data_IF_970594184645
#
_entry.id   IF_970594184645
#
_cell.length_a   1.000
_cell.length_b   1.000
_cell.length_c   1.000
_cell.angle_alpha   90.00
_cell.angle_beta   90.00
_cell.angle_gamma   90.00
#
_symmetry.space_group_name_H-M   'P 1'
#
loop_
_entity.id
_entity.type
_entity.pdbx_description
1 polymer ?
#
# COMPACT_ATOMS: atom_id res chain seq x y z
N UNK A 1 -9.50 -8.04 -80.09
CA UNK A 1 -8.22 -7.80 -79.90
C UNK A 1 -8.79 -6.88 -78.82
N UNK A 2 -8.80 -5.56 -78.85
CA UNK A 2 -9.02 -4.49 -77.55
C UNK A 2 -9.42 -4.84 -76.77
N UNK A 3 -10.67 -5.86 -76.87
CA UNK A 3 -11.68 -6.09 -75.33
C UNK A 3 -11.04 -7.10 -74.91
N UNK A 4 -10.30 -7.93 -75.75
CA UNK A 4 -9.63 -9.50 -74.59
C UNK A 4 -8.88 -8.75 -73.84
N UNK A 5 -7.71 -7.61 -73.84
CA UNK A 5 -6.71 -7.37 -73.17
C UNK A 5 -7.07 -6.49 -71.94
N UNK A 6 -8.54 -5.74 -72.86
CA UNK A 6 -9.11 -5.20 -71.43
C UNK A 6 -9.54 -5.90 -70.01
N UNK A 7 -10.17 -7.56 -70.78
CA UNK A 7 -10.88 -8.12 -69.81
C UNK A 7 -9.24 -8.96 -68.88
N UNK A 8 -8.36 -9.49 -69.67
CA UNK A 8 -7.49 -9.62 -68.86
C UNK A 8 -6.80 -9.10 -67.92
N UNK A 9 -6.73 -7.48 -68.09
CA UNK A 9 -6.31 -6.93 -67.45
C UNK A 9 -6.90 -6.86 -66.15
N UNK A 10 -8.48 -6.34 -66.36
CA UNK A 10 -9.66 -6.54 -65.39
C UNK A 10 -9.17 -7.45 -64.56
N UNK A 11 -9.20 -8.78 -65.05
CA UNK A 11 -8.65 -10.04 -64.12
C UNK A 11 -7.67 -10.37 -62.97
N UNK A 12 -6.77 -9.76 -63.70
CA UNK A 12 -5.44 -9.22 -63.27
C UNK A 12 -5.56 -8.77 -62.25
N UNK A 13 -6.51 -7.70 -62.18
CA UNK A 13 -6.57 -6.54 -61.10
C UNK A 13 -7.39 -6.87 -60.03
N UNK A 14 -8.40 -7.89 -60.16
CA UNK A 14 -9.11 -8.14 -59.21
C UNK A 14 -8.58 -9.44 -58.24
N UNK A 15 -7.56 -10.29 -59.27
CA UNK A 15 -6.88 -10.89 -58.57
C UNK A 15 -5.84 -10.61 -57.45
N UNK A 16 -5.30 -9.57 -57.82
CA UNK A 16 -4.24 -8.62 -57.59
C UNK A 16 -4.95 -8.26 -55.26
N UNK A 17 -6.04 -7.54 -56.50
CA UNK A 17 -7.21 -7.23 -55.50
C UNK A 17 -7.56 -7.97 -54.00
N UNK A 18 -8.05 -9.11 -54.36
CA UNK A 18 -8.16 -10.16 -53.47
C UNK A 18 -7.20 -10.69 -52.79
N UNK A 19 -6.30 -11.07 -53.43
CA UNK A 19 -4.80 -11.35 -52.46
C UNK A 19 -5.07 -10.00 -51.67
N UNK A 20 -4.29 -8.86 -51.51
CA UNK A 20 -4.28 -7.67 -50.70
C UNK A 20 -5.34 -7.63 -49.61
N UNK A 21 -6.78 -7.93 -49.78
CA UNK A 21 -7.87 -8.16 -49.18
C UNK A 21 -7.39 -9.36 -47.96
N UNK A 22 -6.94 -10.14 -48.95
CA UNK A 22 -7.06 -11.69 -48.13
C UNK A 22 -5.58 -11.38 -47.04
N UNK A 23 -4.25 -10.67 -47.31
CA UNK A 23 -3.39 -10.05 -46.73
C UNK A 23 -3.89 -9.40 -45.49
N UNK A 24 -4.33 -8.00 -45.37
CA UNK A 24 -5.30 -7.17 -44.74
C UNK A 24 -5.49 -8.24 -43.68
N UNK A 25 -6.91 -8.88 -44.30
CA UNK A 25 -7.14 -9.52 -43.09
C UNK A 25 -6.55 -10.42 -42.26
N UNK A 26 -5.88 -11.14 -42.82
CA UNK A 26 -4.69 -12.26 -41.95
C UNK A 26 -4.33 -11.11 -40.95
N UNK A 27 -3.33 -9.77 -41.34
CA UNK A 27 -2.85 -8.80 -40.70
C UNK A 27 -3.71 -8.15 -39.77
N UNK A 28 -4.91 -7.86 -39.78
CA UNK A 28 -6.25 -7.55 -39.15
C UNK A 28 -6.46 -8.18 -37.57
N UNK A 29 -6.37 -9.63 -38.17
CA UNK A 29 -6.43 -10.91 -36.80
C UNK A 29 -5.32 -10.92 -36.32
N UNK A 30 -4.17 -11.40 -36.70
CA UNK A 30 -3.17 -11.14 -36.32
C UNK A 30 -2.82 -9.83 -35.00
N UNK A 31 -3.04 -8.51 -35.85
CA UNK A 31 -3.01 -7.26 -35.05
C UNK A 31 -3.75 -7.71 -33.60
N UNK A 32 -5.54 -7.96 -33.92
CA UNK A 32 -6.16 -8.49 -33.11
C UNK A 32 -5.51 -9.31 -31.94
N UNK A 33 -5.06 -10.22 -32.15
CA UNK A 33 -4.55 -11.07 -31.37
C UNK A 33 -3.54 -10.24 -30.71
N UNK A 34 -2.60 -9.84 -30.96
CA UNK A 34 -1.38 -9.03 -30.16
C UNK A 34 -2.14 -8.15 -29.00
N UNK A 35 -3.16 -7.28 -29.81
CA UNK A 35 -4.15 -6.79 -28.63
C UNK A 35 -4.56 -7.15 -27.93
N UNK A 36 -4.82 -8.38 -27.98
CA UNK A 36 -5.64 -9.07 -26.70
C UNK A 36 -4.38 -10.12 -25.52
N UNK A 37 -3.38 -10.23 -25.97
CA UNK A 37 -2.23 -10.92 -25.27
C UNK A 37 -1.71 -9.60 -24.55
N UNK A 38 -1.80 -8.28 -25.01
CA UNK A 38 -1.12 -7.25 -24.42
C UNK A 38 -1.99 -6.46 -23.56
N UNK A 39 -3.40 -6.49 -23.58
CA UNK A 39 -4.20 -6.06 -22.96
C UNK A 39 -4.50 -6.95 -21.49
N UNK A 40 -4.10 -8.50 -21.60
CA UNK A 40 -4.20 -9.31 -20.60
C UNK A 40 -2.78 -8.96 -19.99
N UNK A 41 -1.79 -9.06 -20.13
CA UNK A 41 -0.19 -8.64 -19.82
C UNK A 41 -0.59 -7.76 -18.88
N UNK A 42 -1.31 -6.49 -19.71
CA UNK A 42 -1.17 -5.38 -18.75
C UNK A 42 -2.15 -5.33 -17.41
N UNK A 43 -3.68 -6.08 -17.18
CA UNK A 43 -4.20 -6.43 -16.75
C UNK A 43 -3.45 -7.43 -15.67
N UNK A 44 -3.06 -8.24 -16.24
CA UNK A 44 -2.09 -8.91 -14.81
C UNK A 44 -1.41 -8.15 -14.09
N UNK A 45 -0.01 -6.91 -14.98
CA UNK A 45 0.90 -6.55 -14.19
C UNK A 45 0.16 -5.64 -13.21
N UNK A 46 -1.23 -4.78 -13.36
CA UNK A 46 -2.15 -4.17 -12.54
C UNK A 46 -2.23 -5.33 -11.58
N UNK A 47 -3.17 -6.20 -11.53
CA UNK A 47 -3.03 -7.31 -10.13
C UNK A 47 -1.97 -7.26 -9.63
N UNK A 48 -0.33 -7.70 -10.32
CA UNK A 48 0.74 -7.56 -9.55
C UNK A 48 1.25 -6.41 -9.06
N UNK A 49 1.22 -5.60 -9.55
CA UNK A 49 1.27 -3.74 -8.90
C UNK A 49 0.56 -3.67 -7.43
N UNK A 50 -1.02 -4.20 -7.43
CA UNK A 50 -2.11 -4.00 -6.61
C UNK A 50 -1.59 -4.67 -5.16
N UNK A 51 -1.07 -6.31 -5.50
CA UNK A 51 -0.53 -6.99 -4.74
C UNK A 51 0.72 -6.61 -4.02
N UNK A 52 1.55 -6.44 -4.24
CA UNK A 52 2.74 -5.35 -4.24
C UNK A 52 2.65 -4.38 -3.44
N UNK A 53 1.33 -3.70 -3.65
CA UNK A 53 1.16 -2.36 -3.07
C UNK A 53 0.39 -2.75 -1.43
N UNK A 54 0.34 -3.55 -1.34
CA UNK A 54 -0.33 -4.70 0.45
C UNK A 54 0.33 -3.97 1.38
N UNK A 55 -0.56 -2.99 1.78
CA UNK A 55 0.06 -2.54 3.27
C UNK A 55 0.03 -3.95 4.61
N UNK A 56 1.34 -4.49 4.73
CA UNK A 56 1.09 -5.57 5.67
C UNK A 56 1.50 -5.01 7.12
N UNK A 57 0.66 -5.06 7.74
CA UNK A 57 1.00 -5.37 9.09
C UNK A 57 1.71 -6.39 10.01
N UNK A 58 2.43 -6.04 10.15
CA UNK A 58 4.18 -6.82 11.22
C UNK A 58 4.22 -5.85 12.33
N UNK A 59 4.91 -7.16 13.46
CA UNK A 59 5.46 -6.18 14.54
C UNK A 59 6.15 -5.72 13.65
N UNK A 60 6.32 -4.16 13.97
CA UNK A 60 7.84 -3.22 13.38
C UNK A 60 8.50 -3.21 14.16
N UNK A 61 10.02 -3.09 12.95
CA UNK A 61 11.42 -3.17 14.06
C UNK A 61 11.65 -2.02 14.99
N UNK A 62 10.73 -1.38 15.95
CA UNK A 62 10.83 -0.12 16.52
C UNK A 62 10.87 -0.36 18.12
N UNK A 63 12.04 -0.33 18.41
CA UNK A 63 12.94 0.02 19.68
C UNK A 63 12.14 1.22 20.57
N UNK A 64 11.85 1.16 21.27
CA UNK A 64 11.58 2.13 22.10
C UNK A 64 12.11 1.92 23.59
N UNK A 65 12.26 3.33 24.06
CA UNK A 65 13.26 3.71 24.73
C UNK A 65 12.32 4.99 25.90
N UNK A 66 11.19 4.79 26.69
CA UNK A 66 10.06 5.57 26.50
C UNK A 66 10.53 5.51 28.40
N UNK A 67 10.13 6.13 29.13
CA UNK A 67 9.93 6.95 30.45
C UNK A 67 8.28 6.82 30.29
N UNK A 68 7.55 5.73 31.06
CA UNK A 68 6.35 5.85 31.23
C UNK A 68 5.39 5.56 32.68
N UNK A 69 4.57 7.19 32.60
CA UNK A 69 4.52 6.93 34.12
C UNK A 69 2.93 7.19 34.42
N UNK A 70 2.21 6.76 35.33
CA UNK A 70 0.99 7.73 35.52
C UNK A 70 1.18 8.80 36.60
N UNK A 71 0.97 10.02 36.24
CA UNK A 71 0.61 11.09 36.55
C UNK A 71 0.57 11.30 38.22
N UNK A 72 1.52 11.30 39.05
CA UNK A 72 0.77 11.27 40.59
C UNK A 72 0.15 12.66 41.04
N UNK A 73 -1.02 12.07 41.79
CA UNK A 73 -1.86 12.86 42.18
C UNK A 73 -3.51 13.04 42.56
N UNK A 74 -4.03 13.43 43.21
CA UNK A 74 -5.10 13.03 43.73
C UNK A 74 -6.15 13.58 42.35
N UNK A 75 -5.62 14.65 42.00
CA UNK A 75 -6.35 15.38 40.93
C UNK A 75 -6.11 14.90 39.31
N UNK A 76 -5.45 13.94 39.04
CA UNK A 76 -5.12 13.27 37.79
C UNK A 76 -4.74 11.97 37.22
N UNK A 77 -5.64 11.14 38.19
CA UNK A 77 -5.20 9.71 38.43
C UNK A 77 -5.48 8.83 36.84
N UNK A 78 -6.15 9.53 36.11
CA UNK A 78 -6.38 9.23 34.75
C UNK A 78 -5.29 9.65 33.95
N UNK A 79 -4.26 9.82 33.89
CA UNK A 79 -3.28 10.50 33.03
C UNK A 79 -2.15 9.92 33.03
N UNK A 80 -1.67 9.56 31.82
CA UNK A 80 -0.58 8.48 31.86
C UNK A 80 0.67 9.71 30.86
N UNK A 81 1.56 9.82 31.68
CA UNK A 81 2.91 10.70 30.97
C UNK A 81 3.64 9.98 29.90
N UNK A 82 4.11 10.40 29.33
CA UNK A 82 4.89 9.39 28.31
C UNK A 82 6.22 10.37 27.35
N UNK A 83 7.43 9.96 27.76
CA UNK A 83 8.56 11.08 27.39
C UNK A 83 10.00 10.14 26.76
N UNK A 84 10.42 10.00 25.46
CA UNK A 84 11.40 9.32 25.56
C UNK A 84 11.25 9.53 24.27
N UNK A 85 12.54 8.13 23.57
CA UNK A 85 12.76 8.18 22.36
C UNK A 85 12.14 6.81 21.63
N UNK A 86 11.79 6.57 20.06
CA UNK A 86 11.47 5.43 19.35
C UNK A 86 12.54 5.69 18.43
N UNK A 87 12.69 4.51 17.98
CA UNK A 87 13.58 3.97 17.21
C UNK A 87 13.35 3.34 15.92
N UNK A 88 13.26 3.53 14.51
CA UNK A 88 13.46 2.40 14.12
C UNK A 88 15.02 1.29 13.31
N UNK A 89 14.89 0.36 13.80
CA UNK A 89 15.89 -0.54 13.58
C UNK A 89 15.71 -1.19 12.69
N UNK A 90 14.77 -1.14 11.68
CA UNK A 90 15.20 -2.24 10.60
C UNK A 90 15.63 -1.42 9.57
N UNK A 91 15.07 -2.10 8.55
CA UNK A 91 16.44 -1.97 7.31
C UNK A 91 15.43 -0.95 6.16
N UNK A 92 14.00 -1.13 6.32
CA UNK A 92 13.29 -0.54 5.61
C UNK A 92 12.25 0.88 6.01
N UNK A 93 12.06 1.47 5.30
CA UNK A 93 10.81 2.99 5.43
C UNK A 93 9.50 1.97 6.12
N UNK A 94 9.22 2.47 7.34
CA UNK A 94 8.04 2.46 8.06
C UNK A 94 7.07 3.67 7.84
N UNK A 95 5.63 2.88 7.28
CA UNK A 95 4.45 4.30 6.99
C UNK A 95 3.43 4.05 8.10
N UNK A 96 2.71 5.40 8.74
CA UNK A 96 1.46 4.82 9.34
C UNK A 96 2.14 4.52 10.91
N UNK A 97 3.17 5.08 11.43
CA UNK A 97 3.73 3.91 12.51
C UNK A 97 3.15 4.81 13.67
N UNK A 98 2.99 4.07 14.69
CA UNK A 98 2.10 4.35 16.01
C UNK A 98 2.69 3.75 16.55
N UNK A 99 2.30 4.28 18.45
CA UNK A 99 2.14 3.60 19.12
C UNK A 99 1.10 3.45 19.77
N UNK A 100 0.39 2.64 20.40
CA UNK A 100 -1.10 1.95 20.90
C UNK A 100 -0.81 1.63 22.48
N UNK A 101 -1.07 2.76 23.36
CA UNK A 101 -1.40 2.26 24.73
C UNK A 101 -3.16 1.77 25.11
N UNK A 102 -2.93 0.65 25.08
CA UNK A 102 -3.96 -0.16 25.87
C UNK A 102 -4.11 0.37 27.34
N UNK A 103 -4.92 1.27 27.69
CA UNK A 103 -4.84 1.88 29.34
C UNK A 103 -6.34 1.17 30.01
N UNK A 104 -5.64 0.16 31.05
CA UNK A 104 -6.37 -0.72 31.85
C UNK A 104 -7.00 0.74 32.82
N UNK A 105 -8.15 0.53 33.45
CA UNK A 105 -9.09 1.81 34.20
C UNK A 105 -9.65 1.27 35.19
N UNK A 106 -10.46 1.86 36.30
CA UNK A 106 -11.17 0.66 37.12
C UNK A 106 -12.35 0.36 36.54
N UNK A 107 -12.73 1.87 35.22
CA UNK A 107 -14.25 1.29 34.68
C UNK A 107 -14.39 0.57 33.51
N UNK A 108 -12.97 0.07 32.87
CA UNK A 108 -12.52 -0.92 31.89
C UNK A 108 -11.14 -0.35 31.22
N UNK A 109 -11.47 -0.83 29.60
CA UNK A 109 -10.30 -0.54 28.93
C UNK A 109 -10.48 0.56 28.27
N UNK A 110 -9.42 1.70 27.63
CA UNK A 110 -9.50 2.52 26.97
C UNK A 110 -8.21 2.50 25.51
N UNK A 111 -8.74 2.90 24.79
CA UNK A 111 -7.52 2.72 23.49
C UNK A 111 -7.09 3.94 23.20
N UNK A 112 -5.74 4.42 23.45
CA UNK A 112 -5.09 5.83 23.09
C UNK A 112 -4.15 5.05 21.69
N UNK A 113 -3.97 6.52 21.24
CA UNK A 113 -2.91 6.24 19.78
C UNK A 113 -2.06 7.56 19.78
N UNK A 114 -0.86 7.69 19.60
CA UNK A 114 -0.25 8.41 18.77
C UNK A 114 0.72 8.20 18.06
N UNK A 115 0.49 8.63 16.49
CA UNK A 115 1.13 9.06 15.52
C UNK A 115 2.58 9.41 15.47
N UNK A 116 3.49 8.81 14.77
CA UNK A 116 4.66 8.61 15.10
C UNK A 116 4.82 9.03 13.06
N UNK A 117 3.94 8.50 12.36
CA UNK A 117 4.04 9.07 11.10
C UNK A 117 4.76 8.14 10.27
N UNK A 118 5.77 8.52 8.97
CA UNK A 118 6.72 7.70 8.34
C UNK A 118 8.04 8.25 9.21
N UNK A 119 8.85 7.29 9.22
CA UNK A 119 9.96 6.51 10.02
C UNK A 119 10.83 6.03 9.34
N UNK A 120 11.80 6.57 8.37
CA UNK A 120 12.95 6.37 7.63
C UNK A 120 13.58 5.45 8.26
N UNK A 121 14.71 4.41 8.03
CA UNK A 121 15.70 3.42 8.17
C UNK A 121 16.59 4.26 9.10
N UNK A 122 16.51 3.54 10.41
CA UNK A 122 17.36 3.94 11.50
C UNK A 122 17.06 5.15 11.76
N UNK A 123 15.99 6.01 11.88
CA UNK A 123 15.71 7.40 12.78
C UNK A 123 14.94 7.43 13.96
N UNK A 124 15.42 8.30 14.81
CA UNK A 124 14.68 8.18 15.66
C UNK A 124 13.96 9.39 16.21
N UNK A 125 12.71 9.31 17.05
CA UNK A 125 12.00 10.47 16.92
C UNK A 125 11.83 10.74 18.57
N UNK A 126 11.66 11.95 19.11
CA UNK A 126 11.42 12.01 20.52
C UNK A 126 9.80 12.36 21.02
N UNK A 127 9.71 11.24 21.44
CA UNK A 127 7.82 11.43 21.97
C UNK A 127 7.72 11.93 23.16
N UNK A 128 6.97 13.08 23.55
CA UNK A 128 6.36 13.86 24.41
C UNK A 128 4.62 13.77 24.11
N UNK A 129 4.24 12.92 25.49
CA UNK A 129 2.27 12.51 25.01
C UNK A 129 2.02 12.63 26.47
N UNK A 130 0.92 12.75 26.48
CA UNK A 130 0.30 12.20 27.85
C UNK A 130 -1.20 11.72 26.98
N UNK A 131 -1.43 10.34 27.42
CA UNK A 131 -2.50 10.11 27.43
C UNK A 131 -3.80 10.31 28.21
N UNK A 132 -5.41 10.10 28.15
CA UNK A 132 -5.78 10.73 29.22
C UNK A 132 -7.37 9.70 28.74
N UNK A 133 -7.95 8.92 29.92
CA UNK A 133 -8.73 7.80 29.82
C UNK A 133 -9.99 8.86 30.56
N UNK A 134 -11.01 9.42 29.83
CA UNK A 134 -12.64 9.27 30.59
C UNK A 134 -13.29 8.34 31.37
N UNK A 135 -12.64 7.22 31.59
CA UNK A 135 -13.44 5.42 31.89
C UNK A 135 -12.80 5.40 33.23
N UNK A 136 -12.18 6.55 33.75
CA UNK A 136 -11.83 6.58 35.76
C UNK A 136 -9.78 6.22 35.45
N UNK A 137 -9.69 5.91 36.85
CA UNK A 137 -8.24 5.73 37.35
C UNK A 137 -7.77 5.02 35.96
N UNK A 138 -6.03 5.08 35.86
CA UNK A 138 -5.57 4.17 35.58
C UNK A 138 -4.66 3.31 36.39
N UNK A 139 -4.91 2.40 36.07
CA UNK A 139 -4.53 0.95 36.95
C UNK A 139 -3.56 0.16 36.33
N UNK A 140 -3.42 0.21 34.89
CA UNK A 140 -2.51 -0.66 34.20
C UNK A 140 -2.35 0.03 33.04
N UNK A 141 -1.41 0.04 31.98
CA UNK A 141 -1.09 0.11 30.40
C UNK A 141 -0.20 -1.19 29.78
N UNK A 142 -0.66 -1.18 28.93
CA UNK A 142 0.18 -1.86 28.05
C UNK A 142 0.59 -1.07 26.55
N UNK A 143 1.96 -1.70 26.50
CA UNK A 143 1.96 -0.75 24.98
C UNK A 143 2.46 -1.28 23.51
N UNK A 144 2.28 -1.30 22.50
CA UNK A 144 2.15 -1.87 21.17
C UNK A 144 2.64 -0.94 20.31
N UNK A 145 3.74 -1.60 19.56
CA UNK A 145 4.39 -0.59 18.32
C UNK A 145 3.41 -0.96 17.37
N UNK A 146 3.30 -0.49 16.37
CA UNK A 146 1.99 -0.50 14.92
C UNK A 146 2.91 -0.10 13.81
N UNK A 147 2.95 -0.87 12.66
CA UNK A 147 3.42 0.65 11.65
C UNK A 147 3.12 -0.79 10.30
N UNK A 148 3.08 0.08 9.01
CA UNK A 148 2.94 -0.65 7.72
C UNK A 148 4.11 -0.46 6.83
N UNK A 149 4.54 -1.41 6.04
CA UNK A 149 5.30 -1.22 5.27
C UNK A 149 5.18 -1.69 3.91
N UNK A 150 5.88 -1.07 3.11
CA UNK A 150 5.37 -1.49 1.52
C UNK A 150 6.71 -2.15 0.97
N UNK A 151 6.48 -2.94 0.53
CA UNK A 151 7.45 -3.83 0.20
C UNK A 151 8.34 -3.26 -1.18
#
# INVERSE_FOLDING_TARGET
ILLAITTVAVFLQNSSLKNENLQLSTKYENNKKELTEVNQKYADLQQEILEASKDYELSPPIETRLGIRVMPGIHYPNYLWITGQVENVGNLTLFNAKLRFTLCTTNGTDLKEYVLGTMATHQSLDVRYTAFSSLGTIIDWKLETIATYRP
#
